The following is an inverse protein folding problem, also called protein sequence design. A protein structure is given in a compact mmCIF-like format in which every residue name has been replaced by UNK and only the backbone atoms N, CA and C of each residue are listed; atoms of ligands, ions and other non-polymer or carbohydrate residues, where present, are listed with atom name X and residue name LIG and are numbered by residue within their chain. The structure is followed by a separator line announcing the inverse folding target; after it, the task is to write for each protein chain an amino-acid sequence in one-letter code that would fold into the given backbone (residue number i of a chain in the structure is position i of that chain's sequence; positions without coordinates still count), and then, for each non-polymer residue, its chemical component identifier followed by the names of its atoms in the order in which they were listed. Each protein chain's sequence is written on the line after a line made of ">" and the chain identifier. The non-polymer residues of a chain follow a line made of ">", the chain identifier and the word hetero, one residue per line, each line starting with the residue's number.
data_IF_750792149464
#
_entry.id   IF_750792149464
#
_cell.length_a   1.000
_cell.length_b   1.000
_cell.length_c   1.000
_cell.angle_alpha   90.00
_cell.angle_beta   90.00
_cell.angle_gamma   90.00
#
_symmetry.space_group_name_H-M   'P 1'
#
loop_
_entity.id
_entity.type
_entity.pdbx_description
1 polymer ?
#
# COMPACT_ATOMS: atom_id res chain seq x y z
N UNK A 1 -5.50 3.91 -23.85
CA UNK A 1 -5.77 4.12 -23.06
C UNK A 1 -5.16 2.89 -21.89
N UNK A 2 -4.07 3.46 -21.10
CA UNK A 2 -3.10 2.50 -20.00
C UNK A 2 -3.72 1.99 -18.88
N UNK A 3 -4.09 1.59 -18.58
CA UNK A 3 -4.47 0.80 -17.01
C UNK A 3 -3.25 1.75 -16.08
N UNK A 4 -2.81 1.72 -15.89
CA UNK A 4 -1.51 1.99 -15.05
C UNK A 4 -1.83 4.02 -14.92
N UNK A 5 -2.11 4.56 -15.60
CA UNK A 5 -2.75 5.86 -15.39
C UNK A 5 -3.73 6.31 -14.54
N UNK A 6 -4.36 5.18 -14.23
CA UNK A 6 -6.06 5.16 -12.92
C UNK A 6 -5.38 4.79 -11.52
N UNK A 7 -4.27 3.92 -11.88
CA UNK A 7 -3.75 3.30 -10.78
C UNK A 7 -2.67 5.02 -9.69
N UNK A 8 -3.18 5.34 -9.03
CA UNK A 8 -2.62 6.31 -7.47
C UNK A 8 -1.34 5.28 -6.94
N UNK A 9 -0.32 6.14 -7.30
CA UNK A 9 0.80 5.46 -6.71
C UNK A 9 1.71 6.37 -5.44
N UNK A 10 2.08 5.77 -4.29
CA UNK A 10 3.09 6.32 -3.66
C UNK A 10 4.11 5.56 -3.20
N UNK A 11 5.54 6.49 -2.64
CA UNK A 11 6.35 5.86 -2.64
C UNK A 11 6.25 5.89 -0.99
N UNK A 12 7.62 5.77 0.04
CA UNK A 12 7.58 5.41 1.75
C UNK A 12 9.46 5.49 1.36
N UNK A 13 9.73 6.79 1.68
CA UNK A 13 10.94 6.98 1.73
C UNK A 13 11.85 6.17 3.17
N UNK A 14 12.99 5.78 3.36
CA UNK A 14 13.30 5.77 4.71
C UNK A 14 14.45 6.80 5.41
N UNK A 15 14.78 6.61 6.44
CA UNK A 15 15.39 7.54 6.82
C UNK A 15 17.02 7.71 6.03
N UNK A 16 17.40 6.66 5.46
CA UNK A 16 18.52 6.25 4.19
C UNK A 16 18.21 7.51 2.71
N UNK A 17 16.96 7.74 3.14
CA UNK A 17 16.16 8.18 1.48
C UNK A 17 16.11 6.66 0.65
N UNK A 18 16.06 5.47 1.02
CA UNK A 18 15.83 4.51 0.20
C UNK A 18 14.11 3.84 0.07
N UNK A 19 14.08 3.52 -0.86
CA UNK A 19 12.19 3.38 -0.65
C UNK A 19 12.30 2.28 0.01
N UNK A 20 11.35 2.32 1.09
CA UNK A 20 10.76 1.15 1.95
C UNK A 20 9.98 0.49 1.69
N UNK A 21 9.00 1.25 1.38
CA UNK A 21 7.75 0.76 0.59
C UNK A 21 6.70 1.61 -0.98
N UNK A 22 6.55 0.71 -1.51
CA UNK A 22 5.15 1.50 -2.93
C UNK A 22 4.59 0.47 -2.95
N UNK A 23 3.57 1.99 -2.94
CA UNK A 23 1.73 1.55 -2.45
C UNK A 23 1.21 2.31 -3.64
N UNK A 24 0.41 0.81 -4.27
CA UNK A 24 -0.51 1.29 -5.47
C UNK A 24 -2.23 0.79 -4.89
N UNK A 25 -2.69 1.86 -4.98
CA UNK A 25 -4.23 1.98 -4.79
C UNK A 25 -4.75 1.23 -6.31
N UNK A 26 -5.27 0.08 -5.98
CA UNK A 26 -6.02 -0.61 -6.74
C UNK A 26 -7.59 -0.09 -7.02
N UNK A 27 -8.21 -0.67 -8.39
CA UNK A 27 -9.44 -0.29 -8.48
C UNK A 27 -10.92 -0.67 -7.56
N UNK A 28 -10.51 -1.93 -7.17
CA UNK A 28 -10.86 -2.56 -5.87
C UNK A 28 -11.08 -2.14 -4.56
N UNK A 29 -9.84 -1.17 -4.42
CA UNK A 29 -10.03 -0.18 -3.33
C UNK A 29 -9.47 -1.13 -2.49
N UNK A 30 -8.39 -1.99 -2.58
CA UNK A 30 -7.34 -2.59 -2.04
C UNK A 30 -6.07 -1.96 -2.39
N UNK A 31 -5.32 -1.41 -1.42
CA UNK A 31 -3.69 -1.05 -1.37
C UNK A 31 -2.80 -2.09 -1.52
N UNK A 32 -2.27 -2.07 -2.91
CA UNK A 32 -1.17 -2.92 -2.57
C UNK A 32 0.08 -2.79 -2.24
N UNK A 33 0.76 -3.33 -1.55
CA UNK A 33 2.04 -2.43 -0.60
C UNK A 33 3.44 -3.35 -1.40
N UNK A 34 4.57 -2.98 -2.13
CA UNK A 34 5.51 -3.45 -2.13
C UNK A 34 7.08 -3.14 -1.53
N UNK A 35 7.47 -4.15 -1.00
CA UNK A 35 8.83 -3.95 -0.03
C UNK A 35 9.31 -4.47 -0.28
N UNK A 36 10.79 -4.64 -0.23
CA UNK A 36 12.23 -5.55 0.31
C UNK A 36 11.94 -6.79 0.83
N UNK A 37 11.08 -6.76 1.39
CA UNK A 37 10.33 -8.35 2.40
C UNK A 37 9.56 -8.64 1.63
N UNK A 38 9.10 -8.77 0.22
CA UNK A 38 7.88 -8.72 -0.66
C UNK A 38 6.08 -8.06 -0.65
N UNK A 39 5.62 -8.75 -1.20
CA UNK A 39 4.67 -8.19 -1.26
C UNK A 39 3.42 -8.69 -0.71
N UNK A 40 2.56 -7.73 -0.60
CA UNK A 40 0.88 -7.73 0.18
C UNK A 40 -0.06 -6.79 -0.24
N UNK A 41 -1.72 -7.34 0.32
CA UNK A 41 -2.19 -6.26 -0.07
C UNK A 41 -2.58 -5.69 1.49
N UNK A 42 -3.70 -4.77 1.32
CA UNK A 42 -3.94 -4.05 2.54
C UNK A 42 -5.62 -3.74 2.25
N UNK A 43 -6.79 -3.96 2.49
CA UNK A 43 -8.00 -3.58 2.54
C UNK A 43 -8.14 -2.45 3.37
N UNK A 44 -8.31 -1.35 2.95
CA UNK A 44 -8.71 -0.04 3.45
C UNK A 44 -9.73 -0.08 4.56
N UNK A 45 -10.90 -0.45 4.59
CA UNK A 45 -11.94 -0.87 4.94
C UNK A 45 -12.25 -1.36 6.28
N UNK A 46 -11.15 -2.26 5.90
CA UNK A 46 -11.19 -3.93 7.18
C UNK A 46 -9.93 -3.60 7.91
N UNK A 47 -8.88 -2.67 7.52
CA UNK A 47 -7.43 -2.80 7.83
C UNK A 47 -6.84 -4.23 7.81
N UNK A 48 -7.20 -5.34 6.91
CA UNK A 48 -7.34 -6.68 6.74
C UNK A 48 -6.18 -6.34 5.78
N UNK A 49 -5.23 -7.55 6.03
CA UNK A 49 -3.57 -8.01 5.20
C UNK A 49 -4.00 -8.84 4.39
N UNK A 50 -3.69 -9.07 3.41
CA UNK A 50 -3.40 -10.81 2.66
C UNK A 50 -1.76 -10.47 2.23
N UNK A 51 -1.45 -11.86 2.24
CA UNK A 51 -2.17 -13.08 3.01
C UNK A 51 -2.43 -12.63 4.37
N UNK A 52 -2.95 -13.87 4.72
CA UNK A 52 -3.21 -13.67 6.60
C UNK A 52 -1.95 -14.21 7.27
N UNK A 53 -2.01 -14.01 8.10
CA UNK A 53 -0.90 -14.10 9.27
C UNK A 53 0.54 -13.41 8.95
N UNK A 54 0.68 -12.54 7.72
CA UNK A 54 1.86 -11.65 7.60
C UNK A 54 1.97 -10.35 8.88
N UNK A 55 3.61 -10.79 9.68
CA UNK A 55 3.45 -9.59 10.22
C UNK A 55 3.83 -8.36 9.61
N UNK A 56 3.04 -7.68 9.37
CA UNK A 56 3.05 -6.10 9.19
C UNK A 56 3.29 -4.69 10.08
N UNK A 57 3.61 -4.07 10.67
CA UNK A 57 4.01 -3.18 11.46
C UNK A 57 2.32 -2.32 11.15
N UNK A 58 1.86 -1.72 12.25
CA UNK A 58 1.15 -0.82 12.41
C UNK A 58 0.70 0.44 11.64
N UNK A 59 2.18 1.25 11.54
CA UNK A 59 2.41 2.59 10.75
C UNK A 59 1.58 2.21 9.35
N UNK A 60 2.48 0.97 8.96
CA UNK A 60 2.08 0.91 7.13
C UNK A 60 0.57 0.37 6.80
N UNK A 61 -0.18 -0.06 7.54
CA UNK A 61 -1.44 -0.06 7.71
C UNK A 61 -2.00 1.28 7.54
N UNK A 62 -2.22 1.88 8.52
CA UNK A 62 -2.33 3.11 8.70
C UNK A 62 -1.54 4.45 7.20
N UNK A 63 -0.67 3.76 6.73
CA UNK A 63 -0.55 4.74 5.66
C UNK A 63 -1.17 4.52 4.67
N UNK A 64 -1.10 3.04 4.09
CA UNK A 64 -1.59 2.72 3.31
C UNK A 64 -3.33 2.85 3.68
N UNK A 65 -4.32 2.65 4.72
CA UNK A 65 -6.00 3.39 4.44
C UNK A 65 -5.50 4.84 4.20
N UNK A 66 -4.66 5.74 5.10
CA UNK A 66 -4.77 7.13 4.32
C UNK A 66 -4.37 7.05 3.14
N UNK A 67 -3.65 6.60 2.42
CA UNK A 67 -3.17 6.54 1.05
C UNK A 67 -4.62 6.39 0.45
N UNK A 68 -5.67 5.29 0.48
CA UNK A 68 -6.87 4.83 -0.35
C UNK A 68 -7.67 6.34 0.06
N UNK A 69 -7.65 6.90 1.03
CA UNK A 69 -9.02 8.05 1.37
C UNK A 69 -8.12 9.01 0.62
N UNK A 70 -7.42 9.58 0.85
CA UNK A 70 -6.65 10.88 -0.10
C UNK A 70 -7.02 10.78 -1.59
N UNK A 71 -7.38 9.36 -2.19
CA UNK A 71 -7.57 9.81 -3.42
C UNK A 71 -9.01 9.49 -4.09
N UNK A 72 -10.00 9.60 -2.76
CA UNK A 72 -11.74 9.42 -2.91
C UNK A 72 -12.15 10.75 -2.59
#
# INVERSE_FOLDING_TARGET
>A
MNLDDYLNRATIVDCHGQVAFELTLLVNGDVFVRSRQGEFHVNPSTRLVSPPGRVVSPEIIDQAVAFARSCL
#
